data_IF_477497034753
#
_entry.id   IF_477497034753
#
_cell.length_a   1.000
_cell.length_b   1.000
_cell.length_c   1.000
_cell.angle_alpha   90.00
_cell.angle_beta   90.00
_cell.angle_gamma   90.00
#
_symmetry.space_group_name_H-M   'P 1'
#
loop_
_entity.id
_entity.type
_entity.pdbx_description
1 polymer ?
#
# COMPACT_ATOMS: atom_id res chain seq x y z
N UNK A 1 0.30 3.01 5.13
CA UNK A 1 -0.30 4.86 5.19
C UNK A 1 -0.83 4.74 5.91
N UNK A 2 -1.71 3.62 6.70
CA UNK A 2 -2.63 3.68 7.91
C UNK A 2 -1.58 3.64 9.24
N UNK A 3 -0.57 3.26 8.97
CA UNK A 3 0.16 3.23 10.43
C UNK A 3 0.69 4.64 10.79
N UNK A 4 0.84 5.32 10.04
CA UNK A 4 1.55 6.81 9.97
C UNK A 4 0.44 8.10 10.07
N UNK A 5 -0.44 7.10 9.72
CA UNK A 5 -2.15 8.35 9.62
C UNK A 5 -2.36 8.98 11.37
N UNK A 6 -2.06 10.76 11.10
CA UNK A 6 -2.13 11.35 12.41
C UNK A 6 -4.09 11.54 12.29
N UNK A 7 -4.43 11.30 11.45
CA UNK A 7 -5.87 12.00 11.14
C UNK A 7 -7.26 10.86 10.44
N UNK A 8 -8.17 10.67 10.68
CA UNK A 8 -9.25 10.10 10.65
C UNK A 8 -10.74 10.26 10.57
N UNK A 9 -11.00 10.24 9.60
CA UNK A 9 -12.63 10.38 9.40
C UNK A 9 -14.00 9.02 9.39
N UNK A 10 -14.94 10.03 10.39
CA UNK A 10 -15.86 8.64 10.64
C UNK A 10 -16.85 8.60 8.63
N UNK A 11 -17.04 7.31 8.62
CA UNK A 11 -17.58 7.18 6.95
C UNK A 11 -18.36 5.56 7.11
N UNK A 12 -19.45 6.19 6.10
CA UNK A 12 -20.61 4.76 5.61
C UNK A 12 -19.45 4.02 4.74
N UNK A 13 -19.30 2.51 4.81
CA UNK A 13 -19.22 1.89 3.97
C UNK A 13 -19.52 0.20 4.84
N UNK A 14 -19.08 -0.70 3.83
CA UNK A 14 -18.46 -2.04 3.97
C UNK A 14 -17.57 -2.58 3.94
N UNK A 15 -16.54 -3.63 5.14
CA UNK A 15 -15.67 -4.16 5.02
C UNK A 15 -15.42 -5.15 3.95
N UNK A 16 -14.21 -5.77 3.55
CA UNK A 16 -13.60 -7.21 2.97
C UNK A 16 -14.58 -8.60 3.90
N UNK A 17 -14.62 -8.04 5.02
CA UNK A 17 -14.86 -8.85 6.08
C UNK A 17 -16.67 -9.39 5.80
N UNK A 18 -17.44 -8.10 5.98
CA UNK A 18 -18.60 -8.11 5.58
C UNK A 18 -19.31 -7.20 4.77
N UNK A 19 -18.82 -7.44 3.12
CA UNK A 19 -18.90 -6.64 1.81
C UNK A 19 -20.26 -6.49 1.95
N UNK A 20 -21.43 -7.46 2.44
CA UNK A 20 -23.06 -6.54 2.04
C UNK A 20 -23.82 -5.95 3.46
N UNK A 21 -22.75 -6.02 4.40
CA UNK A 21 -23.48 -4.71 5.66
C UNK A 21 -22.24 -3.49 5.33
N UNK A 22 -23.62 -2.81 5.40
CA UNK A 22 -23.46 -1.11 5.31
C UNK A 22 -23.12 -0.72 6.38
N UNK A 23 -22.06 -0.60 7.64
CA UNK A 23 -22.18 -0.03 8.25
C UNK A 23 -21.82 1.93 8.68
N UNK A 24 -22.44 2.61 9.29
CA UNK A 24 -22.30 4.25 9.39
C UNK A 24 -20.49 4.61 10.15
N UNK A 25 -20.31 3.68 10.95
CA UNK A 25 -19.17 4.18 11.90
C UNK A 25 -17.89 3.51 11.72
N UNK A 26 -17.75 3.32 10.52
CA UNK A 26 -16.11 3.14 10.08
C UNK A 26 -15.37 4.27 10.06
N UNK A 27 -13.71 3.92 10.30
CA UNK A 27 -12.80 5.10 10.25
C UNK A 27 -11.76 4.60 9.13
N UNK A 28 -11.30 5.88 8.53
CA UNK A 28 -10.61 6.01 7.85
C UNK A 28 -9.75 6.78 7.33
N UNK A 29 -8.27 6.82 6.97
CA UNK A 29 -7.16 7.76 6.93
C UNK A 29 -7.87 8.99 6.25
N UNK A 30 -7.64 9.97 6.40
CA UNK A 30 -7.87 11.05 6.22
C UNK A 30 -6.40 12.42 6.40
N UNK A 31 -6.36 13.31 5.89
CA UNK A 31 -4.94 14.66 5.32
C UNK A 31 -5.79 15.36 7.16
N UNK A 32 -5.01 15.73 7.74
CA UNK A 32 -5.42 16.73 8.44
C UNK A 32 -6.10 18.28 8.11
N UNK A 33 -6.16 18.36 7.06
CA UNK A 33 -6.29 19.77 6.25
C UNK A 33 -7.91 19.39 6.25
N UNK A 34 -8.66 18.17 6.14
CA UNK A 34 -10.07 17.48 6.07
C UNK A 34 -10.62 18.19 7.46
N UNK A 35 -11.97 18.78 6.97
CA UNK A 35 -13.00 19.23 7.90
C UNK A 35 -13.81 18.56 8.84
N UNK A 36 -13.71 17.37 8.59
CA UNK A 36 -14.35 16.50 9.32
C UNK A 36 -12.85 15.32 10.23
N UNK A 37 -11.75 15.83 9.79
CA UNK A 37 -11.00 14.67 9.95
C UNK A 37 -10.76 15.15 11.97
N UNK A 38 -10.37 14.01 12.57
CA UNK A 38 -10.27 13.73 13.97
C UNK A 38 -8.90 13.56 13.96
N UNK A 39 -8.13 14.29 14.96
CA UNK A 39 -6.50 13.65 15.82
C UNK A 39 -7.14 12.23 16.50
N UNK A 40 -6.21 11.34 15.82
CA UNK A 40 -6.40 9.64 16.28
C UNK A 40 -5.26 9.28 15.51
N UNK A 41 -4.56 7.91 16.30
CA UNK A 41 -3.99 7.15 15.64
C UNK A 41 -4.60 5.57 15.35
N UNK A 42 -4.35 4.82 14.49
CA UNK A 42 -5.04 3.35 14.03
C UNK A 42 -4.98 2.43 14.94
N UNK A 43 -4.14 2.83 16.38
CA UNK A 43 -4.26 2.35 17.65
C UNK A 43 -5.59 2.95 18.56
N UNK A 44 -6.28 3.77 18.14
CA UNK A 44 -7.37 4.31 18.76
C UNK A 44 -8.62 3.98 18.31
N UNK A 45 -8.46 2.95 17.13
CA UNK A 45 -10.13 2.33 16.51
C UNK A 45 -10.17 1.00 17.05
N UNK A 46 -11.23 0.34 16.75
CA UNK A 46 -11.38 -0.85 16.81
C UNK A 46 -10.90 -1.61 15.81
N UNK A 47 -10.35 -2.58 15.79
CA UNK A 47 -10.21 -3.69 14.59
C UNK A 47 -11.40 -3.93 13.49
N UNK A 48 -12.38 -3.63 13.89
CA UNK A 48 -13.59 -4.26 12.85
C UNK A 48 -14.33 -2.58 12.20
N UNK A 49 -13.71 -1.75 13.33
CA UNK A 49 -14.16 -0.21 12.26
C UNK A 49 -13.29 -0.13 11.37
N UNK A 50 -11.75 -0.22 11.26
CA UNK A 50 -10.76 0.36 10.20
C UNK A 50 -11.24 0.12 8.86
N UNK A 51 -11.93 1.09 8.18
CA UNK A 51 -12.00 0.95 6.41
C UNK A 51 -10.75 1.40 5.87
N UNK A 52 -9.75 0.20 5.86
CA UNK A 52 -8.85 0.33 4.68
C UNK A 52 -8.36 1.24 3.30
N UNK A 53 -7.48 2.45 2.97
CA UNK A 53 -7.62 2.93 1.71
C UNK A 53 -7.37 2.02 1.30
N UNK A 54 -8.32 2.10 -0.11
CA UNK A 54 -7.92 1.19 -1.52
C UNK A 54 -6.69 2.09 -1.86
N UNK A 55 -5.60 0.67 -2.64
CA UNK A 55 -4.25 1.48 -3.33
C UNK A 55 -4.52 1.55 -4.55
N UNK A 56 -4.24 2.99 -4.56
CA UNK A 56 -3.86 3.96 -6.10
C UNK A 56 -2.80 3.79 -6.85
N UNK A 57 -2.76 4.34 -8.11
CA UNK A 57 -1.63 4.01 -9.04
C UNK A 57 -0.38 5.11 -8.67
N UNK A 58 -1.06 6.28 -7.64
CA UNK A 58 -0.11 6.94 -7.11
C UNK A 58 1.04 6.49 -5.94
N UNK A 59 0.00 5.79 -5.14
CA UNK A 59 1.10 4.84 -4.33
C UNK A 59 2.13 3.79 -5.13
N UNK A 60 1.52 3.40 -6.11
CA UNK A 60 2.52 2.49 -6.72
C UNK A 60 3.87 3.45 -7.46
N UNK A 61 3.22 4.20 -8.11
CA UNK A 61 4.26 5.30 -8.43
C UNK A 61 5.57 5.54 -7.72
N UNK A 62 5.19 5.97 -6.23
CA UNK A 62 5.88 6.70 -5.35
C UNK A 62 7.17 5.54 -4.72
N UNK A 63 5.78 3.78 -5.00
CA UNK A 63 6.77 2.87 -4.06
C UNK A 63 7.42 2.96 -5.09
N UNK A 64 7.31 2.70 -6.95
CA UNK A 64 8.61 3.11 -7.55
C UNK A 64 9.71 3.38 -7.35
N UNK A 65 9.12 5.08 -7.17
CA UNK A 65 10.51 5.85 -7.31
C UNK A 65 11.69 5.57 -5.98
N UNK A 66 10.80 5.16 -4.85
CA UNK A 66 11.98 4.94 -3.92
C UNK A 66 12.71 3.31 -4.17
N UNK A 67 12.27 2.59 -4.81
CA UNK A 67 12.75 1.62 -5.36
C UNK A 67 14.15 1.34 -5.61
N UNK A 68 15.22 0.94 -5.92
CA UNK A 68 16.47 0.87 -6.62
C UNK A 68 16.06 -0.39 -7.40
N UNK A 69 16.72 -0.29 -8.43
CA UNK A 69 17.32 -1.76 -9.07
C UNK A 69 18.40 -2.41 -9.10
N UNK A 70 17.64 -3.81 -7.98
CA UNK A 70 18.73 -5.00 -7.69
C UNK A 70 19.72 -5.28 -8.45
N UNK A 71 19.42 -5.49 -10.03
CA UNK A 71 20.25 -6.51 -10.61
C UNK A 71 21.56 -5.21 -11.47
N UNK A 72 22.68 -5.14 -11.56
CA UNK A 72 23.37 -3.95 -12.09
C UNK A 72 23.74 -4.24 -13.71
N UNK A 73 24.87 -3.55 -14.14
CA UNK A 73 24.92 -4.46 -16.10
C UNK A 73 25.63 -5.50 -15.64
N UNK A 74 26.56 -5.59 -14.47
CA UNK A 74 27.57 -6.63 -14.41
C UNK A 74 26.78 -8.02 -13.99
N UNK A 75 25.64 -7.77 -13.68
CA UNK A 75 24.88 -9.45 -13.60
C UNK A 75 24.35 -9.37 -14.98
N UNK A 76 24.28 -8.50 -15.74
CA UNK A 76 23.72 -9.24 -16.78
C UNK A 76 24.48 -9.49 -17.80
N UNK A 77 25.43 -8.82 -17.69
CA UNK A 77 26.95 -9.46 -18.83
C UNK A 77 27.17 -10.68 -18.26
N UNK A 78 27.32 -10.86 -16.64
CA UNK A 78 27.39 -12.47 -16.76
C UNK A 78 26.61 -13.56 -17.13
N UNK A 79 25.17 -12.89 -16.74
CA UNK A 79 24.09 -14.03 -17.92
C UNK A 79 24.03 -14.39 -19.35
N UNK A 80 24.57 -13.07 -19.82
CA UNK A 80 24.92 -13.41 -21.18
C UNK A 80 26.16 -14.38 -21.41
N UNK A 81 27.09 -13.94 -20.75
CA UNK A 81 28.41 -14.72 -20.98
C UNK A 81 28.02 -16.37 -21.17
N UNK A 82 27.58 -16.74 -19.97
CA UNK A 82 27.24 -17.85 -19.46
C UNK A 82 26.11 -18.62 -20.24
N UNK A 83 25.23 -17.59 -21.29
CA UNK A 83 24.16 -18.41 -22.00
C UNK A 83 25.30 -18.66 -23.21
N UNK A 84 26.35 -18.03 -23.65
CA UNK A 84 27.26 -17.89 -24.77
C UNK A 84 28.09 -19.17 -24.76
N UNK A 85 28.12 -19.46 -23.23
CA UNK A 85 29.48 -20.45 -23.07
C UNK A 85 28.93 -22.13 -22.72
N UNK A 86 27.30 -21.81 -22.83
CA UNK A 86 27.29 -23.02 -22.74
C UNK A 86 25.43 -23.69 -23.32
N UNK A 87 25.38 -22.33 -23.83
CA UNK A 87 24.01 -22.65 -24.76
C UNK A 87 22.60 -23.39 -24.16
N UNK A 88 21.73 -24.16 -24.44
CA UNK A 88 20.50 -24.54 -24.04
C UNK A 88 20.84 -26.01 -23.72
N UNK A 89 21.65 -26.82 -24.05
CA UNK A 89 22.28 -27.91 -23.73
C UNK A 89 23.23 -28.35 -23.01
N UNK A 90 23.58 -27.51 -21.71
CA UNK A 90 24.10 -27.64 -20.18
C UNK A 90 23.42 -29.18 -19.64
#
# INVERSE_FOLDING_TARGET
MVQYATHFKQVRGSTWVHPNQVVDDLWTPRSPGDTDAVEMTWMDIQDDKLKEPVVSMADMLKCLSGTKPTVNEQDLENLKQFMEDFGQEG
#
